data_IF_679558048781
#
_entry.id   IF_679558048781
#
_cell.length_a   1.000
_cell.length_b   1.000
_cell.length_c   1.000
_cell.angle_alpha   90.00
_cell.angle_beta   90.00
_cell.angle_gamma   90.00
#
_symmetry.space_group_name_H-M   'P 1'
#
loop_
_entity.id
_entity.type
_entity.pdbx_description
1 polymer ?
#
# COMPACT_ATOMS: atom_id res chain seq x y z
N UNK A 1 -15.65 -6.88 -6.93
CA UNK A 1 -15.17 -6.13 -8.13
C UNK A 1 -14.41 -5.29 -7.81
N UNK A 2 -14.39 -4.74 -6.69
CA UNK A 2 -13.79 -3.66 -5.56
C UNK A 2 -13.44 -4.38 -4.37
N UNK A 3 -14.05 -5.60 -4.46
CA UNK A 3 -14.05 -6.56 -3.05
C UNK A 3 -12.64 -6.04 -1.57
N UNK A 4 -11.40 -6.01 -3.38
CA UNK A 4 -10.02 -5.84 -2.41
C UNK A 4 -9.80 -4.86 -1.71
N UNK A 5 -10.59 -3.33 -2.04
CA UNK A 5 -10.42 -2.41 -1.24
C UNK A 5 -11.91 -2.10 -0.02
N UNK A 6 -12.28 -3.48 0.29
CA UNK A 6 -13.37 -3.08 1.88
C UNK A 6 -13.48 -4.43 2.24
N UNK A 7 -12.98 -5.43 1.79
CA UNK A 7 -12.52 -6.71 2.43
C UNK A 7 -11.51 -7.65 2.11
N UNK A 8 -10.45 -7.04 2.20
CA UNK A 8 -9.05 -7.94 2.13
C UNK A 8 -8.67 -8.95 2.88
N UNK A 9 -8.24 -9.94 2.71
CA UNK A 9 -8.13 -10.80 3.76
C UNK A 9 -6.47 -10.34 4.21
N UNK A 10 -5.94 -9.68 3.23
CA UNK A 10 -4.38 -9.43 3.71
C UNK A 10 -3.92 -8.16 3.03
N UNK A 11 -3.58 -7.27 3.87
CA UNK A 11 -3.46 -5.82 3.06
C UNK A 11 -1.79 -5.53 3.77
N UNK A 12 -0.82 -5.45 2.78
CA UNK A 12 0.87 -4.96 2.92
C UNK A 12 0.50 -3.48 3.25
N UNK A 13 1.60 -2.56 3.90
CA UNK A 13 1.61 -1.03 4.00
C UNK A 13 3.16 -1.09 3.36
N UNK A 14 3.53 -0.91 2.05
CA UNK A 14 4.75 -0.15 1.58
C UNK A 14 4.94 1.00 2.23
N UNK A 15 6.14 1.27 2.64
CA UNK A 15 6.74 2.21 3.50
C UNK A 15 6.27 2.55 4.57
N UNK A 16 6.08 1.54 5.69
CA UNK A 16 5.92 1.17 7.36
C UNK A 16 7.24 1.87 7.93
N UNK A 17 6.86 2.62 8.97
CA UNK A 17 8.15 2.95 9.86
C UNK A 17 7.60 2.78 10.98
N UNK A 18 8.90 3.06 11.75
CA UNK A 18 8.75 2.96 13.24
C UNK A 18 9.02 3.66 14.25
N UNK A 19 9.01 4.97 13.14
CA UNK A 19 8.64 6.40 13.53
C UNK A 19 7.24 7.04 13.84
N UNK A 20 6.67 7.50 14.88
CA UNK A 20 5.38 7.37 14.64
C UNK A 20 5.56 9.31 14.30
N UNK A 21 4.92 9.97 13.71
CA UNK A 21 5.03 11.05 13.27
C UNK A 21 4.99 10.87 11.52
N UNK A 22 5.63 9.79 11.06
CA UNK A 22 5.97 9.41 9.67
C UNK A 22 3.84 8.62 9.28
N UNK A 23 4.07 8.70 8.30
CA UNK A 23 2.67 8.32 7.51
C UNK A 23 2.50 6.73 7.26
N UNK A 24 3.44 5.98 6.70
CA UNK A 24 3.44 4.82 7.05
C UNK A 24 3.61 4.26 8.68
N UNK A 25 4.05 4.61 9.61
CA UNK A 25 3.57 4.34 10.89
C UNK A 25 2.03 4.57 10.78
N UNK A 26 1.21 5.87 10.86
CA UNK A 26 0.15 6.37 11.05
C UNK A 26 -0.75 5.09 10.14
N UNK A 27 -0.70 4.92 9.30
CA UNK A 27 -1.24 3.88 8.16
C UNK A 27 -1.72 2.89 9.20
N UNK A 28 -0.02 2.20 9.33
CA UNK A 28 -0.06 0.64 10.04
C UNK A 28 -1.08 0.60 11.44
N UNK A 29 -0.83 2.04 12.42
CA UNK A 29 -0.97 1.87 13.50
C UNK A 29 -2.69 2.20 13.21
N UNK A 30 -3.25 3.07 12.30
CA UNK A 30 -4.50 3.41 12.33
C UNK A 30 -5.59 1.41 12.01
N UNK A 31 -4.96 1.11 10.55
CA UNK A 31 -4.78 -0.44 10.91
C UNK A 31 -4.95 -1.90 12.29
N UNK A 32 -4.13 -1.67 13.40
CA UNK A 32 -3.85 -1.94 14.33
C UNK A 32 -5.20 -1.65 14.83
N UNK A 33 -5.85 -0.36 15.52
CA UNK A 33 -6.31 0.28 16.26
C UNK A 33 -7.73 0.14 15.89
N UNK A 34 -7.90 0.05 14.51
CA UNK A 34 -9.73 -0.24 13.80
C UNK A 34 -9.90 -1.74 14.17
N UNK A 35 -9.41 -2.55 14.56
CA UNK A 35 -9.23 -3.78 14.50
C UNK A 35 -9.54 -4.82 13.34
N UNK A 36 -8.94 -4.02 12.51
CA UNK A 36 -8.53 -5.06 10.99
C UNK A 36 -8.60 -6.41 11.56
N UNK A 37 -9.16 -7.56 10.61
CA UNK A 37 -9.51 -8.59 11.35
C UNK A 37 -8.52 -9.43 10.01
N UNK A 38 -7.86 -9.07 9.23
CA UNK A 38 -7.26 -9.60 8.08
C UNK A 38 -5.58 -9.69 8.35
N UNK A 39 -4.69 -10.30 7.75
CA UNK A 39 -3.30 -10.21 7.91
C UNK A 39 -2.54 -8.56 7.72
N UNK A 40 -1.71 -8.10 8.44
CA UNK A 40 -1.05 -6.74 8.31
C UNK A 40 0.09 -7.10 8.20
N UNK A 41 0.60 -6.69 6.57
CA UNK A 41 2.39 -6.60 6.38
C UNK A 41 2.94 -5.67 6.25
N UNK A 42 3.74 -5.20 7.24
CA UNK A 42 5.00 -4.03 7.43
C UNK A 42 5.84 -4.34 6.58
N UNK A 43 5.73 -3.15 5.56
CA UNK A 43 7.02 -2.95 4.38
C UNK A 43 8.02 -2.02 4.51
N UNK A 44 9.35 -2.49 5.29
CA UNK A 44 10.34 -1.84 5.26
C UNK A 44 11.72 -2.29 5.29
N UNK A 45 12.60 -2.19 4.19
CA UNK A 45 13.99 -2.45 3.94
C UNK A 45 15.07 -3.03 4.93
N UNK A 46 14.76 -1.99 6.22
CA UNK A 46 15.56 -2.06 7.49
C UNK A 46 15.02 -2.51 8.69
N UNK A 47 13.60 -2.54 8.53
CA UNK A 47 13.18 -2.54 9.93
C UNK A 47 12.83 -4.30 10.31
N UNK A 48 12.95 -4.80 10.77
CA UNK A 48 12.51 -6.83 11.30
C UNK A 48 10.94 -6.50 11.89
N UNK A 49 10.64 -5.53 12.81
CA UNK A 49 9.26 -5.47 13.35
C UNK A 49 8.98 -3.88 13.84
N UNK A 50 7.77 -3.54 13.56
CA UNK A 50 7.20 -2.31 13.74
C UNK A 50 5.95 -2.88 14.04
N UNK A 51 5.63 -1.80 15.47
CA UNK A 51 3.98 -2.18 16.37
C UNK A 51 3.75 -3.53 16.60
N UNK A 52 4.71 -4.29 16.91
CA UNK A 52 4.31 -6.16 16.72
C UNK A 52 4.19 -6.93 15.75
N UNK A 53 4.42 -5.92 14.47
CA UNK A 53 4.30 -6.76 13.33
C UNK A 53 5.60 -7.29 12.88
N UNK A 54 5.77 -8.93 12.49
CA UNK A 54 6.89 -8.76 11.51
C UNK A 54 7.17 -7.65 10.36
N UNK A 55 8.24 -7.39 10.37
CA UNK A 55 8.39 -6.73 8.96
C UNK A 55 9.37 -7.23 7.94
N UNK A 56 9.00 -6.78 6.53
CA UNK A 56 9.40 -7.84 5.86
C UNK A 56 10.07 -6.77 4.53
N UNK A 57 11.49 -6.98 4.28
CA UNK A 57 12.44 -5.58 3.15
C UNK A 57 11.38 -5.41 1.95
N UNK A 58 10.92 -6.49 0.98
CA UNK A 58 10.15 -6.30 0.24
C UNK A 58 8.78 -6.98 0.06
N UNK A 59 7.40 -7.00 -0.14
CA UNK A 59 6.28 -7.28 -0.50
C UNK A 59 6.04 -8.67 -0.93
N UNK A 60 7.33 -9.06 -1.93
CA UNK A 60 7.47 -10.90 -2.33
C UNK A 60 8.60 -10.95 -1.20
N UNK A 61 9.01 -10.68 -0.57
CA UNK A 61 9.50 -11.84 1.25
C UNK A 61 8.15 -12.27 2.06
N UNK A 62 6.83 -11.53 1.60
CA UNK A 62 6.01 -12.28 2.56
C UNK A 62 5.49 -13.38 2.37
N UNK A 63 5.39 -14.04 3.60
CA UNK A 63 5.08 -15.67 3.19
C UNK A 63 3.30 -16.10 2.97
N UNK A 64 2.69 -15.13 3.21
CA UNK A 64 1.59 -15.41 2.51
C UNK A 64 0.88 -14.70 1.62
N UNK A 65 -0.21 -14.59 1.09
CA UNK A 65 -1.12 -14.09 0.21
C UNK A 65 -1.14 -12.74 0.33
N UNK A 66 -1.44 -11.43 -0.65
CA UNK A 66 -1.34 -10.14 -0.32
C UNK A 66 -2.64 -10.10 -1.33
N UNK A 67 -3.80 -8.85 -1.16
CA UNK A 67 -4.72 -8.92 -1.23
C UNK A 67 -4.74 -7.31 -1.87
N UNK A 68 -4.34 -6.68 -1.18
CA UNK A 68 -4.06 -4.94 -1.05
C UNK A 68 -3.39 -4.66 -0.63
N UNK A 69 -2.23 -3.83 -1.13
CA UNK A 69 -0.83 -3.18 -0.83
C UNK A 69 -1.47 -1.19 -0.62
N UNK A 70 -1.17 -0.68 0.39
CA UNK A 70 -0.88 0.88 1.05
C UNK A 70 0.43 1.06 0.34
N UNK A 71 0.57 1.98 -0.42
CA UNK A 71 1.89 2.71 -0.94
C UNK A 71 2.12 3.82 -0.23
N UNK A 72 3.21 4.18 0.48
CA UNK A 72 3.45 5.34 1.21
C UNK A 72 5.18 5.96 1.41
N UNK A 73 6.12 5.04 0.12
CA UNK A 73 7.03 5.22 -0.23
C UNK A 73 7.23 6.79 -1.23
N UNK A 74 8.32 7.50 -1.12
CA UNK A 74 8.42 8.70 -2.46
C UNK A 74 8.26 8.32 -3.44
N UNK A 75 7.68 9.12 -4.27
CA UNK A 75 6.91 8.93 -5.39
C UNK A 75 8.02 8.01 -6.72
N UNK A 76 9.61 8.12 -6.61
CA UNK A 76 10.27 7.53 -7.97
C UNK A 76 10.13 6.25 -7.00
N UNK A 77 9.82 5.71 -6.32
CA UNK A 77 9.68 4.34 -5.87
C UNK A 77 8.61 3.74 -5.72
N UNK A 78 7.41 4.67 -6.15
CA UNK A 78 6.31 3.72 -6.74
C UNK A 78 6.10 2.99 -7.74
N UNK A 79 6.21 3.02 -8.88
CA UNK A 79 6.46 2.31 -9.93
C UNK A 79 6.90 0.87 -9.52
N UNK A 80 8.28 0.83 -8.78
CA UNK A 80 8.80 -0.32 -8.50
C UNK A 80 8.26 -1.23 -7.58
N UNK A 81 7.76 -0.52 -6.82
CA UNK A 81 7.05 -1.44 -5.26
C UNK A 81 5.87 -1.84 -5.94
N UNK A 82 5.09 -1.29 -7.19
CA UNK A 82 3.55 -1.54 -7.66
C UNK A 82 4.08 -2.49 -8.50
N UNK A 83 5.21 -2.80 -9.38
CA UNK A 83 5.35 -3.94 -10.00
C UNK A 83 5.08 -4.78 -9.21
N UNK A 84 6.48 -5.37 -8.00
CA UNK A 84 6.30 -6.23 -7.02
C UNK A 84 5.25 -6.73 -6.36
N UNK A 85 4.03 -5.35 -6.17
CA UNK A 85 2.98 -5.92 -5.92
C UNK A 85 2.02 -6.74 -6.56
N UNK A 86 2.22 -6.14 -8.25
CA UNK A 86 1.52 -7.02 -8.92
C UNK A 86 2.22 -8.59 -9.34
N UNK A 87 3.45 -8.98 -9.13
CA UNK A 87 4.25 -9.96 -9.21
C UNK A 87 3.68 -10.75 -7.97
N UNK A 88 4.04 -10.33 -6.59
CA UNK A 88 3.01 -10.91 -5.69
C UNK A 88 1.44 -11.53 -6.20
N UNK A 89 0.57 -11.17 -6.68
CA UNK A 89 -1.06 -11.22 -7.04
C UNK A 89 -1.57 -10.36 -6.44
N UNK A 90 -1.29 -9.09 -5.29
CA UNK A 90 -2.26 -8.14 -5.02
C UNK A 90 -3.35 -7.62 -5.93
N UNK A 91 -4.56 -8.00 -6.02
CA UNK A 91 -5.63 -7.02 -6.23
C UNK A 91 -5.71 -5.36 -6.53
N UNK A 92 -5.14 -5.24 -5.70
CA UNK A 92 -5.79 -3.59 -5.63
C UNK A 92 -4.45 -2.87 -4.81
N UNK A 93 -3.94 -1.62 -5.05
CA UNK A 93 -3.16 -0.84 -4.57
C UNK A 93 -3.88 0.57 -4.03
N UNK A 94 -3.76 1.36 -2.98
CA UNK A 94 -4.17 2.54 -2.27
C UNK A 94 -2.80 3.33 -2.51
N UNK A 95 -2.97 4.32 -3.05
CA UNK A 95 -1.08 4.84 -3.44
C UNK A 95 -1.64 6.35 -3.24
N UNK A 96 -1.07 6.22 -1.50
CA UNK A 96 -1.21 7.90 -0.50
C UNK A 96 -0.20 8.66 -1.20
N UNK A 97 1.01 8.59 -2.09
CA UNK A 97 2.24 8.99 -2.41
C UNK A 97 1.88 10.19 -3.14
N UNK A 98 2.45 11.71 -3.15
CA UNK A 98 1.76 12.52 -4.06
C UNK A 98 3.29 12.68 -4.95
N UNK A 99 2.54 13.63 -5.93
CA UNK A 99 4.26 13.78 -6.83
C UNK A 99 4.12 13.09 -8.14
N UNK A 100 2.62 13.48 -8.52
CA UNK A 100 2.31 12.45 -10.06
C UNK A 100 1.44 13.60 -10.56
N UNK A 101 0.73 13.30 -11.36
CA UNK A 101 0.35 14.38 -12.13
C UNK A 101 -0.22 15.63 -11.79
N UNK A 102 -0.51 16.27 -10.22
CA UNK A 102 -0.79 17.73 -9.45
C UNK A 102 0.91 17.94 -9.78
N UNK A 103 2.06 17.07 -9.97
CA UNK A 103 3.36 17.90 -9.60
C UNK A 103 3.66 18.40 -11.41
N UNK A 104 3.43 18.57 -12.24
CA UNK A 104 3.72 18.60 -13.43
C UNK A 104 3.78 17.76 -14.59
N UNK A 105 4.47 18.13 -15.75
CA UNK A 105 4.47 16.62 -16.71
C UNK A 105 5.41 15.94 -16.48
N UNK A 106 6.21 15.68 -15.99
CA UNK A 106 7.31 14.25 -15.30
C UNK A 106 6.19 13.49 -14.29
N UNK A 107 5.43 13.88 -13.39
CA UNK A 107 4.28 13.39 -12.71
C UNK A 107 3.67 12.77 -13.70
N UNK A 108 3.08 13.83 -14.30
CA UNK A 108 1.50 13.15 -15.37
C UNK A 108 2.36 11.66 -15.92
N UNK A 109 4.09 11.56 -16.74
CA UNK A 109 4.08 10.47 -17.28
C UNK A 109 4.64 9.44 -16.24
N UNK A 110 4.65 9.98 -14.67
CA UNK A 110 4.90 8.69 -14.12
C UNK A 110 3.59 7.87 -13.58
N UNK A 111 2.68 8.36 -13.44
CA UNK A 111 1.29 8.27 -13.50
C UNK A 111 0.48 7.23 -14.51
N UNK A 112 0.86 7.90 -15.75
CA UNK A 112 0.91 6.94 -16.94
C UNK A 112 1.47 5.37 -16.64
N UNK A 113 2.48 5.84 -16.44
CA UNK A 113 3.37 4.14 -16.12
C UNK A 113 2.92 3.54 -14.83
N UNK A 114 2.17 3.93 -13.50
CA UNK A 114 1.74 3.41 -12.95
C UNK A 114 0.39 2.29 -13.62
N UNK A 115 -0.27 3.59 -14.28
CA UNK A 115 -1.21 2.44 -15.20
C UNK A 115 -1.48 1.60 -16.07
N UNK A 116 -0.25 1.13 -16.58
CA UNK A 116 0.88 0.48 -17.53
C UNK A 116 0.97 -0.71 -16.71
N UNK A 117 1.19 -0.67 -15.83
CA UNK A 117 1.85 -1.35 -14.71
C UNK A 117 0.55 -2.46 -14.09
N UNK A 118 -0.15 -1.51 -13.16
CA UNK A 118 -1.77 -2.27 -12.90
C UNK A 118 -2.28 -2.60 -14.12
N UNK A 119 -2.43 -2.26 -15.18
CA UNK A 119 -3.22 -2.96 -16.24
C UNK A 119 -2.39 -4.58 -17.02
N UNK A 120 -1.23 -4.03 -16.83
CA UNK A 120 -0.32 -5.54 -16.52
C UNK A 120 -0.50 -7.05 -15.54
N UNK A 121 -0.48 -6.15 -14.74
CA UNK A 121 -1.71 -7.21 -13.21
C UNK A 121 -3.25 -7.01 -13.07
N UNK A 122 -3.72 -6.76 -14.26
CA UNK A 122 -5.02 -6.54 -13.67
C UNK A 122 -5.66 -5.76 -12.39
N UNK A 123 -4.75 -5.22 -11.60
CA UNK A 123 -4.63 -4.62 -10.37
C UNK A 123 -5.75 -3.37 -10.37
N UNK A 124 -6.60 -3.31 -9.63
CA UNK A 124 -7.10 -1.19 -9.59
C UNK A 124 -6.22 -0.50 -8.41
N UNK A 125 -6.80 0.68 -9.12
CA UNK A 125 -5.82 1.88 -8.12
C UNK A 125 -6.75 2.78 -7.79
N UNK A 126 -6.34 2.89 -6.43
CA UNK A 126 -6.97 4.17 -5.38
C UNK A 126 -5.70 5.48 -5.56
N UNK A 127 -6.29 6.21 -5.76
CA UNK A 127 -4.82 7.32 -5.89
C UNK A 127 -4.18 7.60 -7.35
N UNK A 128 -2.98 7.78 -7.29
CA UNK A 128 -2.04 8.44 -6.17
C UNK A 128 -3.02 10.21 -6.12
N UNK A 129 -1.97 10.72 -4.85
CA UNK A 129 -2.37 11.57 -3.91
C UNK A 129 -3.75 11.41 -3.55
N UNK A 130 -3.86 10.85 -2.18
CA UNK A 130 -5.22 10.49 -1.78
C UNK A 130 -5.05 9.83 -0.44
N UNK A 131 -5.99 10.61 0.35
CA UNK A 131 -6.51 9.71 1.73
C UNK A 131 -5.78 8.32 2.02
N UNK A 132 -6.73 7.87 1.35
CA UNK A 132 -6.86 6.03 1.80
C UNK A 132 -8.18 5.92 1.55
N UNK A 133 -8.40 4.71 2.37
CA UNK A 133 -10.01 4.35 2.40
C UNK A 133 -10.60 4.17 3.51
N UNK A 134 -11.63 4.23 4.38
CA UNK A 134 -11.92 3.67 5.51
C UNK A 134 -13.46 3.50 5.46
N UNK A 135 -13.35 1.81 5.93
CA UNK A 135 -14.34 1.13 5.84
C UNK A 135 -14.77 0.66 7.48
N UNK A 136 -16.17 1.21 8.39
CA UNK A 136 -16.24 0.56 9.35
C UNK A 136 -16.77 -0.91 9.52
N UNK A 137 -17.29 -1.45 8.14
CA UNK A 137 -17.31 -2.62 8.61
C UNK A 137 -16.62 -3.37 8.92
N UNK A 138 -15.85 -3.50 7.58
CA UNK A 138 -14.69 -4.40 7.47
C UNK A 138 -13.39 -4.19 8.68
N UNK A 139 -13.06 -2.76 8.95
CA UNK A 139 -12.45 -2.38 10.35
C UNK A 139 -11.10 -1.89 9.24
N UNK A 140 -11.10 -2.01 7.66
CA UNK A 140 -10.04 -1.38 7.27
C UNK A 140 -9.87 0.15 7.22
N UNK A 141 -8.61 0.65 7.49
CA UNK A 141 -8.57 1.73 8.31
C UNK A 141 -7.58 2.12 7.46
N UNK A 142 -6.84 3.07 6.66
CA UNK A 142 -5.61 3.44 5.35
C UNK A 142 -5.39 5.19 5.78
N UNK A 143 -6.59 5.42 6.15
CA UNK A 143 -6.37 7.11 6.52
C UNK A 143 -5.52 7.62 7.19
#
# INVERSE_FOLDING_TARGET
MLEMFFDPGAVAVIGASESPGKLGNQVLANLIESGFPGRIYPINPKAKEILGLACFPSVLDVPGSVDLVVIVVPAKFVPGVLEESGKKGAKGAIIITAGFKEAGPEGAAMEQELLRIAGEYGMRLIGPNCLGVFDAWSGLDTL
#
